data_IF_900095985487
#
_entry.id   IF_900095985487
#
_cell.length_a   1.000
_cell.length_b   1.000
_cell.length_c   1.000
_cell.angle_alpha   90.00
_cell.angle_beta   90.00
_cell.angle_gamma   90.00
#
_symmetry.space_group_name_H-M   'P 1'
#
loop_
_entity.id
_entity.type
_entity.pdbx_description
1 polymer ?
#
# COMPACT_ATOMS: atom_id res chain seq x y z
N UNK A 1 4.22 -14.80 16.56
CA UNK A 1 5.42 -15.00 15.19
C UNK A 1 5.89 -13.69 15.10
N UNK A 2 7.25 -13.61 16.13
CA UNK A 2 7.78 -12.73 15.77
C UNK A 2 8.87 -12.48 14.60
N UNK A 3 8.75 -11.53 13.31
CA UNK A 3 10.31 -11.80 12.10
C UNK A 3 11.16 -10.61 12.74
N UNK A 4 12.01 -11.11 13.43
CA UNK A 4 13.86 -10.61 13.56
C UNK A 4 14.26 -10.34 12.22
N UNK A 5 14.32 -9.40 11.90
CA UNK A 5 15.39 -9.20 10.96
C UNK A 5 16.42 -8.11 11.27
N UNK A 6 17.22 -8.45 11.91
CA UNK A 6 18.74 -7.63 12.14
C UNK A 6 19.25 -7.05 11.08
N UNK A 7 19.29 -5.88 10.50
CA UNK A 7 20.36 -5.80 9.49
C UNK A 7 21.06 -4.33 9.66
N UNK A 8 21.71 -3.88 10.08
CA UNK A 8 21.93 -2.59 10.55
C UNK A 8 22.49 -1.54 9.85
N UNK A 9 22.16 -0.42 9.34
CA UNK A 9 22.22 0.61 8.32
C UNK A 9 21.60 1.92 8.03
N UNK A 10 21.41 2.84 7.92
CA UNK A 10 20.12 4.18 7.64
C UNK A 10 19.15 3.95 6.25
N UNK A 11 20.15 3.07 4.94
CA UNK A 11 19.46 2.23 4.39
C UNK A 11 18.07 1.52 4.74
N UNK A 12 18.39 0.90 5.82
CA UNK A 12 17.30 -0.22 6.38
C UNK A 12 16.21 0.25 6.90
N UNK A 13 16.32 1.53 6.96
CA UNK A 13 14.91 2.36 7.95
C UNK A 13 14.18 2.65 6.24
N UNK A 14 14.57 3.09 5.26
CA UNK A 14 13.12 3.09 3.92
C UNK A 14 12.85 2.56 3.68
N UNK A 15 14.20 1.28 3.54
CA UNK A 15 13.19 0.07 2.37
C UNK A 15 12.13 -0.79 3.70
N UNK A 16 12.39 -0.61 4.96
CA UNK A 16 11.60 -1.15 6.14
C UNK A 16 10.29 -0.16 5.76
N UNK A 17 10.40 0.83 5.62
CA UNK A 17 9.08 1.22 5.95
C UNK A 17 8.18 2.17 4.61
N UNK A 18 9.03 1.70 3.91
CA UNK A 18 8.23 1.36 2.07
C UNK A 18 7.41 0.16 2.27
N UNK A 19 8.08 -1.11 2.63
CA UNK A 19 7.45 -2.36 2.71
C UNK A 19 6.59 -2.41 3.72
N UNK A 20 6.58 -1.93 5.42
CA UNK A 20 5.46 -1.47 5.66
C UNK A 20 3.62 -0.88 5.73
N UNK A 21 4.52 0.49 4.31
CA UNK A 21 3.48 1.09 3.90
C UNK A 21 2.56 0.51 2.92
N UNK A 22 3.46 -0.18 2.29
CA UNK A 22 2.91 -0.65 0.90
C UNK A 22 1.84 -2.20 1.16
N UNK A 23 2.53 -2.78 2.43
CA UNK A 23 1.82 -3.96 3.17
C UNK A 23 0.47 -3.38 3.50
N UNK A 24 0.37 -1.96 3.97
CA UNK A 24 -0.91 -1.19 4.97
C UNK A 24 -1.43 -1.23 3.81
N UNK A 25 -1.06 -0.55 2.35
CA UNK A 25 -1.69 0.07 1.77
C UNK A 25 -2.60 -1.59 1.12
N UNK A 26 -1.85 -2.64 0.20
CA UNK A 26 -2.19 -3.60 0.04
C UNK A 26 -3.22 -4.37 1.32
N UNK A 27 -3.19 -4.25 2.44
CA UNK A 27 -4.44 -4.89 3.90
C UNK A 27 -5.44 -3.99 3.40
N UNK A 28 -5.03 -2.80 3.17
CA UNK A 28 -6.69 -1.68 3.60
C UNK A 28 -7.18 -0.74 2.54
N UNK A 29 -6.54 -0.21 1.35
CA UNK A 29 -6.81 0.22 0.19
C UNK A 29 -7.30 -0.80 -0.62
N UNK A 30 -6.64 -2.11 -1.13
CA UNK A 30 -7.23 -3.21 -2.08
C UNK A 30 -8.59 -4.01 -1.18
N UNK A 31 -9.26 -3.58 -0.79
CA UNK A 31 -10.59 -4.21 -1.07
C UNK A 31 -11.22 -2.72 -0.69
N UNK A 32 -11.39 -1.45 -0.76
CA UNK A 32 -11.80 -0.36 -0.81
C UNK A 32 -11.48 0.91 -2.33
N UNK A 33 -10.37 0.04 -3.41
CA UNK A 33 -10.22 0.68 -4.95
C UNK A 33 -11.97 1.42 -5.17
N UNK A 34 -12.70 0.91 -5.29
CA UNK A 34 -13.94 1.50 -5.71
C UNK A 34 -14.15 2.88 -5.20
N UNK A 35 -13.89 2.98 -3.42
CA UNK A 35 -14.24 4.26 -2.96
C UNK A 35 -12.98 5.30 -3.85
N UNK A 36 -12.00 5.01 -3.94
CA UNK A 36 -11.16 5.91 -4.83
C UNK A 36 -11.76 6.62 -5.64
N UNK A 37 -12.09 5.92 -6.45
CA UNK A 37 -13.39 6.31 -7.71
C UNK A 37 -14.57 7.53 -7.09
N UNK A 38 -15.12 6.71 -6.23
CA UNK A 38 -16.55 7.31 -5.90
C UNK A 38 -16.07 8.38 -5.12
N UNK A 39 -14.73 8.70 -4.27
CA UNK A 39 -14.30 9.82 -3.22
C UNK A 39 -13.49 10.80 -4.21
N UNK A 40 -13.17 10.62 -5.25
CA UNK A 40 -12.13 11.70 -6.38
C UNK A 40 -11.22 11.46 -5.90
N UNK A 41 -10.16 10.43 -4.86
CA UNK A 41 -9.33 9.99 -4.65
C UNK A 41 -8.19 10.01 -5.27
N UNK A 42 -6.65 9.92 -5.50
CA UNK A 42 -5.96 9.59 -6.59
C UNK A 42 -5.29 8.78 -5.75
N UNK A 43 -5.61 7.31 -6.70
CA UNK A 43 -4.68 6.20 -5.68
C UNK A 43 -3.42 6.07 -6.94
N UNK A 44 -2.32 5.98 -6.38
CA UNK A 44 -1.01 6.27 -6.87
C UNK A 44 -0.30 5.30 -7.83
N UNK A 45 0.48 5.98 -8.99
CA UNK A 45 1.04 5.27 -10.14
C UNK A 45 1.58 3.73 -9.94
N UNK A 46 1.97 3.69 -8.79
CA UNK A 46 2.36 3.05 -8.30
C UNK A 46 1.38 1.39 -8.07
N UNK A 47 0.10 1.63 -8.00
CA UNK A 47 -0.31 0.28 -8.11
C UNK A 47 -1.53 0.18 -9.26
N UNK A 48 -0.89 1.06 -10.28
CA UNK A 48 -1.18 0.54 -11.78
C UNK A 48 -0.30 -0.16 -12.02
N UNK A 49 1.03 -0.18 -11.53
CA UNK A 49 1.85 -1.37 -12.09
C UNK A 49 1.99 -2.27 -11.39
N UNK A 50 1.16 -2.66 -10.37
CA UNK A 50 0.85 -4.20 -9.89
C UNK A 50 -0.12 -5.16 -10.94
N UNK A 51 0.82 -5.86 -11.34
CA UNK A 51 0.42 -7.23 -11.80
C UNK A 51 -1.44 -7.55 -11.54
N UNK A 52 -1.53 -7.47 -10.47
CA UNK A 52 -3.22 -7.89 -10.00
C UNK A 52 -3.95 -6.69 -10.52
N UNK A 53 -3.46 -5.51 -10.39
CA UNK A 53 -4.42 -4.77 -10.41
C UNK A 53 -4.56 -4.29 -11.87
N UNK A 54 -4.12 -4.65 -12.57
CA UNK A 54 -4.40 -4.89 -14.31
C UNK A 54 -4.87 -5.64 -14.38
N UNK A 55 -4.95 -6.91 -13.96
CA UNK A 55 -5.79 -8.41 -14.13
C UNK A 55 -7.74 -8.13 -13.50
N UNK A 56 -7.90 -6.44 -12.47
CA UNK A 56 -8.69 -6.81 -12.45
C UNK A 56 -8.92 -7.65 -10.54
N UNK A 57 -8.03 -7.51 -10.47
CA UNK A 57 -7.77 -8.73 -9.20
C UNK A 57 -7.18 -8.32 -7.55
N UNK A 58 -7.49 -9.04 -6.93
CA UNK A 58 -6.93 -8.39 -5.62
C UNK A 58 -6.07 -9.06 -4.93
N UNK A 59 -5.20 -8.34 -3.83
CA UNK A 59 -4.03 -9.12 -3.64
C UNK A 59 -4.34 -9.58 -1.79
N UNK A 60 -5.35 -8.84 -1.20
CA UNK A 60 -6.23 -9.03 0.22
C UNK A 60 -7.22 -9.92 -0.10
N UNK A 61 -7.10 -11.34 -0.74
CA UNK A 61 -7.96 -12.39 -1.04
C UNK A 61 -8.92 -13.19 0.83
N UNK A 62 -8.12 -12.65 1.38
CA UNK A 62 -8.70 -12.74 2.79
C UNK A 62 -9.58 -12.12 2.80
N UNK A 63 -9.96 -10.80 2.60
CA UNK A 63 -10.93 -9.68 3.05
C UNK A 63 -12.22 -9.84 2.02
N UNK A 64 -11.66 -10.68 0.56
CA UNK A 64 -13.29 -11.01 -0.30
C UNK A 64 -13.44 -12.48 0.43
N UNK A 65 -13.27 -13.55 0.70
CA UNK A 65 -13.39 -14.41 0.98
C UNK A 65 -13.62 -14.79 2.53
N UNK A 66 -13.18 -14.17 3.44
CA UNK A 66 -13.40 -14.09 4.83
C UNK A 66 -14.72 -14.12 5.48
N UNK A 67 -14.62 -14.66 6.30
CA UNK A 67 -16.63 -14.31 7.08
C UNK A 67 -16.10 -13.64 8.20
N UNK A 68 -15.29 -12.44 8.09
CA UNK A 68 -14.96 -11.60 9.53
C UNK A 68 -15.53 -10.39 9.01
N UNK A 69 -15.53 -9.36 9.87
CA UNK A 69 -16.36 -8.19 10.20
C UNK A 69 -15.41 -7.49 9.12
N UNK A 70 -16.23 -6.95 8.01
CA UNK A 70 -15.45 -5.64 6.88
C UNK A 70 -15.77 -4.68 7.80
N UNK A 71 -14.80 -3.89 7.89
CA UNK A 71 -14.37 -2.39 8.16
C UNK A 71 -15.29 -1.27 7.41
N UNK A 72 -15.51 -0.47 7.30
CA UNK A 72 -15.27 0.62 6.41
C UNK A 72 -14.64 1.41 6.86
N UNK A 73 -13.42 1.91 5.94
CA UNK A 73 -12.41 2.68 5.67
C UNK A 73 -13.13 4.07 5.59
N UNK A 74 -12.65 5.34 6.79
CA UNK A 74 -12.73 6.37 6.85
C UNK A 74 -12.26 7.20 5.36
N UNK A 75 -12.46 8.13 4.76
CA UNK A 75 -12.35 8.88 4.27
C UNK A 75 -10.27 9.51 4.69
N UNK A 76 -10.41 9.68 5.68
CA UNK A 76 -8.94 10.27 5.93
C UNK A 76 -8.46 9.30 6.44
N UNK A 77 -8.26 8.17 6.87
CA UNK A 77 -7.48 7.07 6.75
C UNK A 77 -7.19 6.84 5.19
N UNK A 78 -7.71 6.21 4.17
CA UNK A 78 -7.41 6.19 3.13
C UNK A 78 -6.78 7.26 2.27
N UNK A 79 -6.79 8.28 2.57
CA UNK A 79 -6.34 9.81 2.10
C UNK A 79 -4.71 9.46 2.79
N UNK A 80 -4.85 9.13 4.36
CA UNK A 80 -3.57 8.90 4.98
C UNK A 80 -2.52 7.96 4.61
N UNK A 81 -3.39 6.39 3.95
CA UNK A 81 -2.27 5.39 3.34
C UNK A 81 -1.65 5.64 2.12
N UNK A 82 -2.65 6.46 0.94
CA UNK A 82 -2.60 6.65 -0.56
C UNK A 82 -1.51 7.81 -0.16
N UNK A 83 -1.46 9.40 0.53
CA UNK A 83 -0.40 9.88 0.33
C UNK A 83 1.05 9.51 1.23
N UNK A 84 1.10 8.49 1.76
CA UNK A 84 2.56 7.86 2.59
C UNK A 84 2.49 6.72 2.05
N UNK A 85 2.00 6.20 0.84
CA UNK A 85 2.63 5.38 -0.33
C UNK A 85 3.22 6.13 -0.78
N UNK A 86 2.89 7.25 -1.68
CA UNK A 86 3.68 8.31 -2.46
C UNK A 86 4.89 9.21 -2.09
N UNK A 87 4.62 9.47 -0.91
CA UNK A 87 6.25 9.85 0.32
C UNK A 87 7.15 8.86 0.03
N UNK A 88 7.35 7.32 -0.78
CA UNK A 88 8.17 6.51 -0.91
C UNK A 88 8.70 6.65 -1.85
N UNK A 89 7.81 6.30 -3.29
CA UNK A 89 7.88 6.47 -4.44
C UNK A 89 9.14 7.81 -4.93
N UNK A 90 9.15 8.43 -4.31
CA UNK A 90 10.14 10.19 -4.48
C UNK A 90 10.95 9.87 -3.65
N UNK A 91 11.43 8.62 -2.88
CA UNK A 91 12.86 8.78 -1.72
C UNK A 91 13.89 8.45 -3.20
N UNK A 92 15.14 8.74 -2.07
CA UNK A 92 16.84 8.87 -2.98
C UNK A 92 17.02 7.50 -3.12
N UNK A 93 16.70 6.12 -2.92
CA UNK A 93 16.41 4.84 -3.36
C UNK A 93 15.99 4.45 -4.63
N UNK A 94 14.89 5.30 -4.99
CA UNK A 94 13.89 5.40 -6.26
C UNK A 94 14.49 6.31 -7.28
N UNK A 95 15.38 6.68 -7.44
CA UNK A 95 15.92 7.94 -8.08
C UNK A 95 17.06 6.77 -8.84
N UNK A 96 17.14 6.31 -9.80
CA UNK A 96 17.71 5.89 -10.86
C UNK A 96 19.08 6.78 -10.72
N UNK A 97 20.45 6.14 -10.12
CA UNK A 97 21.88 7.05 -10.65
C UNK A 97 21.76 6.52 -12.09
N UNK A 98 21.67 7.55 -12.26
CA UNK A 98 22.44 7.65 -14.06
C UNK A 98 23.70 7.95 -14.44
#
# INVERSE_FOLDING_TARGET
MTFILDIRGPQNTFGKSFVERLTAALWYIDPHRIKFTERSLLLGELFNKLDQYQKEQNYNLYYFTGKHAKYNLEHDKLEKLASSLELSVAQPWAANES
#
